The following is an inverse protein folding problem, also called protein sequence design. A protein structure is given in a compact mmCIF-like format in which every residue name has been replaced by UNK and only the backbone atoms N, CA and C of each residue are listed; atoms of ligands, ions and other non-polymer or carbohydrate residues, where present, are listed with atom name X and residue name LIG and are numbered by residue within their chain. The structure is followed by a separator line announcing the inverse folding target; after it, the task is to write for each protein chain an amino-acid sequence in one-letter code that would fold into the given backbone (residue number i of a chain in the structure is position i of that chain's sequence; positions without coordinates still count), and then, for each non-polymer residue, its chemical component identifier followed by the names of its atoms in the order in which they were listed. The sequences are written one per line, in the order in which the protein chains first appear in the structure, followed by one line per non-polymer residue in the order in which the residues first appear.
data_IF_480342222938
#
_entry.id   IF_480342222938
#
_cell.length_a   1.000
_cell.length_b   1.000
_cell.length_c   1.000
_cell.angle_alpha   90.00
_cell.angle_beta   90.00
_cell.angle_gamma   90.00
#
_symmetry.space_group_name_H-M   'P 1'
#
loop_
_entity.id
_entity.type
_entity.pdbx_description
1 polymer ?
#
# COMPACT_ATOMS: atom_id res chain seq x y z
N UNK A 1 -22.97 4.25 24.62
CA UNK A 1 -22.01 4.22 25.23
C UNK A 1 -20.44 3.96 25.02
N UNK A 2 -19.72 5.43 24.53
CA UNK A 2 -18.42 5.58 24.04
C UNK A 2 -17.68 4.63 25.37
N UNK A 3 -16.68 3.52 24.61
CA UNK A 3 -15.81 2.59 25.39
C UNK A 3 -14.95 3.77 25.52
N UNK A 4 -14.51 3.24 27.17
CA UNK A 4 -13.51 4.11 27.66
C UNK A 4 -11.92 3.91 26.87
N UNK A 5 -11.63 4.88 26.15
CA UNK A 5 -10.57 4.82 25.00
C UNK A 5 -9.01 4.24 26.12
N UNK A 6 -8.57 3.49 25.59
CA UNK A 6 -7.65 1.89 26.13
C UNK A 6 -6.10 2.53 25.77
N UNK A 7 -5.77 3.33 26.74
CA UNK A 7 -3.94 3.39 26.20
C UNK A 7 -3.31 2.26 26.19
N UNK A 8 -2.16 2.18 25.12
CA UNK A 8 -1.56 1.15 25.09
C UNK A 8 -1.69 -0.17 25.19
N UNK A 9 -2.86 -0.43 23.98
CA UNK A 9 -3.75 -1.45 23.67
C UNK A 9 -2.86 -2.54 22.96
N UNK A 10 -1.83 -1.79 22.19
CA UNK A 10 -1.02 -2.65 21.34
C UNK A 10 0.33 -2.82 22.15
N UNK A 11 0.81 -4.41 21.60
CA UNK A 11 2.32 -4.64 22.57
C UNK A 11 3.44 -3.44 22.53
N UNK A 12 3.33 -2.50 21.76
CA UNK A 12 4.06 -0.96 21.75
C UNK A 12 3.85 -0.25 22.56
N UNK A 13 2.65 0.25 22.36
CA UNK A 13 2.26 1.20 23.22
C UNK A 13 1.93 0.82 24.55
N UNK A 14 2.10 -0.29 24.84
CA UNK A 14 2.22 -1.41 25.98
C UNK A 14 3.86 -1.23 27.29
N UNK A 15 4.59 -1.47 25.90
CA UNK A 15 5.75 -1.29 26.02
C UNK A 15 6.53 -0.09 26.97
N UNK A 16 5.91 1.18 25.82
CA UNK A 16 5.65 2.85 26.13
C UNK A 16 5.17 3.01 27.10
N UNK A 17 3.86 2.68 28.06
CA UNK A 17 3.41 2.54 29.48
C UNK A 17 4.29 2.32 30.28
N UNK A 18 4.78 1.16 30.17
CA UNK A 18 5.80 -0.04 30.97
C UNK A 18 7.04 1.08 31.70
N UNK A 19 7.34 1.39 30.32
CA UNK A 19 9.08 2.67 30.22
C UNK A 19 7.95 4.02 31.41
N UNK A 20 7.24 4.30 31.17
CA UNK A 20 6.20 4.69 32.13
C UNK A 20 6.05 4.72 33.40
N UNK A 21 5.49 3.80 33.63
CA UNK A 21 5.68 2.84 35.11
C UNK A 21 6.82 2.94 35.78
N UNK A 22 7.62 2.35 35.19
CA UNK A 22 9.34 2.13 36.09
C UNK A 22 9.80 3.21 36.55
N UNK A 23 9.37 4.53 35.72
CA UNK A 23 9.99 5.76 36.18
C UNK A 23 9.37 6.46 37.11
N UNK A 24 7.48 5.97 37.33
CA UNK A 24 6.66 6.73 38.22
C UNK A 24 7.10 5.66 39.63
N UNK A 25 7.71 4.76 39.46
CA UNK A 25 7.94 3.82 40.73
C UNK A 25 7.96 4.33 42.40
N UNK A 26 8.81 5.68 42.14
CA UNK A 26 8.63 6.39 43.24
C UNK A 26 7.47 7.19 43.85
N UNK A 27 6.48 7.75 42.58
CA UNK A 27 4.98 8.32 42.96
C UNK A 27 3.98 7.40 42.51
N UNK A 28 3.89 6.52 42.01
CA UNK A 28 2.94 5.17 41.48
C UNK A 28 1.04 6.09 41.39
N UNK A 29 1.20 6.73 42.46
CA UNK A 29 -0.39 7.17 42.71
C UNK A 29 -0.46 8.78 41.89
N UNK A 30 0.54 9.43 40.98
CA UNK A 30 0.14 10.06 40.46
C UNK A 30 -0.60 9.52 39.11
N UNK A 31 0.23 8.64 38.50
CA UNK A 31 -0.18 7.81 37.29
C UNK A 31 -2.30 8.20 37.02
N UNK A 32 -2.49 7.17 38.00
CA UNK A 32 -3.98 7.35 37.90
C UNK A 32 -4.88 8.55 37.56
N UNK A 33 -3.88 9.81 38.14
CA UNK A 33 -4.81 11.26 38.00
C UNK A 33 -4.24 11.55 36.52
N UNK A 34 -2.92 11.25 36.47
CA UNK A 34 -2.70 11.36 34.91
C UNK A 34 -3.33 10.79 33.55
N UNK A 35 -4.01 9.53 33.78
CA UNK A 35 -4.72 8.72 32.90
C UNK A 35 -5.89 9.59 32.77
N UNK A 36 -6.70 9.80 34.07
CA UNK A 36 -7.65 10.68 34.21
C UNK A 36 -8.13 12.40 33.17
N UNK A 37 -6.92 13.28 33.26
CA UNK A 37 -6.50 14.20 32.40
C UNK A 37 -6.53 13.99 31.17
N UNK A 38 -6.07 12.62 30.42
CA UNK A 38 -5.45 12.26 29.06
C UNK A 38 -7.28 12.36 28.74
N UNK A 39 -8.03 11.82 29.60
CA UNK A 39 -9.10 10.96 29.51
C UNK A 39 -10.13 12.28 29.31
N UNK A 40 -9.98 13.27 30.17
CA UNK A 40 -10.49 14.85 30.39
C UNK A 40 -10.44 15.50 29.42
N UNK A 41 -9.15 15.15 28.52
CA UNK A 41 -9.04 16.41 27.29
C UNK A 41 -8.24 17.59 27.33
N UNK A 42 -7.52 17.23 29.22
CA UNK A 42 -7.14 18.46 29.52
C UNK A 42 -5.78 18.54 28.71
N UNK A 43 -5.19 17.52 27.79
CA UNK A 43 -3.91 17.98 27.00
C UNK A 43 -4.41 18.49 25.90
N UNK A 44 -4.35 20.21 25.68
CA UNK A 44 -4.78 20.90 24.93
C UNK A 44 -3.87 20.88 23.46
N UNK A 45 -2.92 20.46 23.28
CA UNK A 45 -1.80 20.40 22.09
C UNK A 45 -1.02 19.27 22.25
N UNK A 46 -0.41 18.31 21.71
CA UNK A 46 0.70 17.36 21.59
C UNK A 46 1.00 17.53 19.78
N UNK A 47 2.68 17.95 20.29
CA UNK A 47 3.01 17.61 18.99
C UNK A 47 4.41 16.96 19.19
N UNK A 48 5.05 16.32 18.53
CA UNK A 48 5.71 15.56 18.29
C UNK A 48 6.98 15.88 17.26
N UNK A 49 8.43 15.58 17.29
CA UNK A 49 9.53 16.03 16.98
C UNK A 49 10.47 14.52 16.84
N UNK A 50 11.47 14.74 16.19
CA UNK A 50 12.78 13.86 17.14
C UNK A 50 13.42 14.04 18.19
N UNK A 51 13.04 13.37 18.77
CA UNK A 51 13.71 13.24 20.49
C UNK A 51 12.82 14.30 21.61
N UNK A 52 12.12 14.67 20.93
CA UNK A 52 10.88 16.10 21.67
C UNK A 52 9.38 15.65 21.94
N UNK A 53 8.73 15.58 22.54
CA UNK A 53 7.31 15.85 22.54
C UNK A 53 7.20 17.29 23.43
N UNK A 54 6.75 18.02 22.72
CA UNK A 54 6.00 19.23 23.32
C UNK A 54 4.50 18.98 23.18
N UNK A 55 3.59 19.47 24.56
CA UNK A 55 2.57 19.71 25.16
C UNK A 55 2.05 20.61 25.97
N UNK A 56 1.12 21.11 25.32
CA UNK A 56 0.31 22.05 26.59
C UNK A 56 -0.66 21.26 27.98
N UNK A 57 -1.05 21.32 28.46
CA UNK A 57 -1.78 20.96 29.69
C UNK A 57 -2.53 21.84 30.17
N UNK A 58 -3.78 21.95 30.57
CA UNK A 58 -5.19 22.47 30.97
C UNK A 58 -4.76 22.21 32.62
N UNK A 59 -4.34 22.63 33.69
CA UNK A 59 -4.31 22.56 34.63
C UNK A 59 -5.59 23.28 35.54
N UNK A 60 -5.26 23.97 37.35
CA UNK A 60 -5.89 24.41 37.53
C UNK A 60 -5.95 25.87 38.01
N UNK A 61 -4.55 26.26 37.27
CA UNK A 61 -4.00 27.88 36.72
C UNK A 61 -4.72 28.44 35.04
N UNK A 62 -4.88 29.43 35.68
CA UNK A 62 -5.83 30.11 33.87
C UNK A 62 -4.45 30.00 32.60
N UNK A 63 -3.16 29.87 32.65
CA UNK A 63 -2.10 29.66 31.91
C UNK A 63 -2.01 28.02 32.09
N UNK A 64 -2.14 27.45 30.63
CA UNK A 64 -1.63 25.92 30.43
C UNK A 64 -0.08 25.52 31.20
N UNK A 65 -0.40 24.52 31.99
CA UNK A 65 1.58 24.03 31.51
C UNK A 65 2.15 23.72 30.74
N UNK A 66 3.79 23.94 30.61
CA UNK A 66 3.91 23.19 29.33
C UNK A 66 5.37 22.12 29.55
N UNK A 67 4.95 21.41 28.85
CA UNK A 67 5.21 19.71 28.99
C UNK A 67 6.45 19.32 28.34
N UNK A 68 7.32 18.84 28.55
CA UNK A 68 8.03 18.36 27.16
C UNK A 68 8.56 17.18 27.64
N UNK A 69 8.33 16.31 27.06
CA UNK A 69 9.32 14.67 27.03
C UNK A 69 10.09 14.23 26.02
N UNK A 70 11.46 14.54 26.57
CA UNK A 70 12.42 13.77 26.04
C UNK A 70 12.87 12.47 25.78
N UNK A 71 13.03 11.90 24.31
CA UNK A 71 13.40 10.62 24.06
C UNK A 71 14.87 10.85 23.21
N UNK A 72 15.40 9.72 23.03
CA UNK A 72 16.87 9.15 22.54
C UNK A 72 16.28 8.99 20.83
N UNK A 73 17.02 10.14 19.96
CA UNK A 73 17.54 9.67 18.76
C UNK A 73 18.36 9.12 18.47
N UNK A 74 18.27 8.20 17.43
CA UNK A 74 19.38 7.29 17.21
C UNK A 74 20.33 8.07 15.74
N UNK A 75 21.33 7.89 15.74
CA UNK A 75 22.54 8.13 15.03
C UNK A 75 22.17 7.51 13.39
N UNK A 76 22.94 7.97 12.34
CA UNK A 76 22.91 7.57 11.31
C UNK A 76 22.90 6.30 10.73
N UNK A 77 23.94 5.68 11.63
CA UNK A 77 24.54 4.33 11.51
C UNK A 77 23.35 3.15 12.77
N UNK A 78 22.75 3.47 13.75
CA UNK A 78 21.69 2.94 14.16
C UNK A 78 20.16 3.44 12.92
N UNK A 79 20.13 4.15 12.35
CA UNK A 79 18.63 4.02 11.26
C UNK A 79 19.41 3.60 10.03
N UNK A 80 20.37 3.12 9.26
CA UNK A 80 20.92 2.39 8.70
C UNK A 80 20.90 0.38 9.19
N UNK A 81 21.10 0.48 10.09
CA UNK A 81 20.91 -1.25 10.92
C UNK A 81 19.28 -1.17 10.73
N UNK A 82 18.51 -0.12 11.16
CA UNK A 82 17.01 -0.60 11.21
C UNK A 82 16.22 -0.81 10.27
N UNK A 83 17.18 0.10 9.24
CA UNK A 83 16.45 -0.02 7.92
C UNK A 83 16.79 -1.17 6.89
N UNK A 84 18.19 -1.66 7.36
CA UNK A 84 18.17 -3.32 6.82
C UNK A 84 17.45 -3.79 7.05
N UNK A 85 16.68 -4.21 8.33
CA UNK A 85 15.97 -4.81 9.02
C UNK A 85 14.63 -5.00 8.27
N UNK A 86 14.07 -3.80 8.37
CA UNK A 86 12.93 -3.51 7.54
C UNK A 86 12.86 -3.97 5.98
N UNK A 87 13.83 -3.78 5.23
CA UNK A 87 13.66 -4.33 4.02
C UNK A 87 14.21 -5.95 3.84
N UNK A 88 15.04 -6.09 5.26
CA UNK A 88 15.14 -8.03 4.78
C UNK A 88 14.05 -8.45 4.43
N UNK A 89 12.79 -8.15 4.64
CA UNK A 89 11.58 -8.69 4.31
C UNK A 89 10.16 -7.67 4.03
N UNK A 90 9.52 -7.85 2.85
CA UNK A 90 8.67 -7.22 2.54
C UNK A 90 7.54 -7.11 3.04
N UNK A 91 7.24 -8.35 3.87
CA UNK A 91 6.00 -8.17 5.30
C UNK A 91 6.38 -6.98 6.36
N UNK A 92 7.43 -6.88 6.75
CA UNK A 92 7.35 -5.53 7.97
C UNK A 92 7.48 -4.20 7.12
N UNK A 93 8.05 -4.06 5.96
CA UNK A 93 6.88 -2.72 5.46
C UNK A 93 6.09 -2.52 5.56
N UNK A 94 5.33 -3.63 4.90
CA UNK A 94 4.12 -3.88 4.64
C UNK A 94 2.87 -3.65 6.05
N UNK A 95 3.33 -4.21 7.22
CA UNK A 95 3.08 -3.88 8.48
C UNK A 95 2.83 -2.73 8.71
N UNK A 96 3.98 -2.53 8.70
CA UNK A 96 4.09 -0.56 9.46
C UNK A 96 3.38 0.24 8.43
N UNK A 97 3.11 -0.24 7.17
CA UNK A 97 2.14 0.59 6.59
C UNK A 97 1.13 0.76 7.23
N UNK A 98 0.41 -0.73 7.29
CA UNK A 98 -1.06 -0.98 8.07
C UNK A 98 -1.31 -0.39 9.23
N UNK A 99 -0.06 0.01 10.02
CA UNK A 99 -0.30 0.74 11.27
C UNK A 99 0.56 -0.28 12.58
N UNK A 100 1.20 -1.24 11.99
CA UNK A 100 1.39 -2.34 13.39
C UNK A 100 2.59 -2.27 13.22
N UNK A 101 3.51 -2.82 14.46
CA UNK A 101 4.74 -2.75 14.52
C UNK A 101 4.88 -4.20 15.13
N UNK A 102 5.93 -4.82 13.77
CA UNK A 102 6.12 -6.66 13.97
C UNK A 102 6.80 -6.80 14.96
N UNK A 103 6.90 -7.65 15.74
CA UNK A 103 7.32 -8.00 17.05
C UNK A 103 9.01 -8.56 16.22
N UNK A 104 9.05 -9.45 15.10
CA UNK A 104 10.84 -10.00 14.47
C UNK A 104 10.92 -8.77 14.11
N UNK A 105 10.84 -7.41 13.50
CA UNK A 105 11.30 -6.30 13.23
C UNK A 105 12.13 -5.77 14.70
N UNK A 106 11.02 -5.19 15.43
CA UNK A 106 11.94 -5.33 16.71
C UNK A 106 12.71 -6.02 17.55
N UNK A 107 12.34 -7.35 17.39
CA UNK A 107 13.85 -8.38 17.57
C UNK A 107 14.71 -8.17 16.64
N UNK A 108 14.71 -8.25 15.25
CA UNK A 108 15.84 -7.92 14.27
C UNK A 108 16.75 -6.49 15.02
N UNK A 109 16.06 -5.26 15.00
CA UNK A 109 16.70 -4.17 15.40
C UNK A 109 17.45 -4.62 16.61
N UNK A 110 16.47 -4.89 17.70
CA UNK A 110 17.68 -5.90 19.49
C UNK A 110 18.79 -6.24 18.71
N UNK A 111 18.66 -7.51 17.99
CA UNK A 111 19.57 -8.65 17.66
C UNK A 111 20.93 -7.47 17.17
N UNK A 112 20.60 -6.43 16.08
CA UNK A 112 21.28 -5.56 15.01
C UNK A 112 21.80 -4.83 16.34
N UNK A 113 21.50 -4.82 17.87
CA UNK A 113 22.03 -3.69 18.46
C UNK A 113 21.45 -2.39 18.73
N UNK A 114 20.39 -2.08 18.31
CA UNK A 114 19.42 -0.89 18.10
C UNK A 114 17.77 -1.03 19.15
N UNK A 115 17.74 -0.50 20.01
CA UNK A 115 16.54 -0.93 21.08
C UNK A 115 15.68 0.00 20.37
N UNK A 116 14.97 -0.42 19.27
CA UNK A 116 13.40 0.22 19.18
C UNK A 116 12.48 1.18 20.17
N UNK A 117 12.13 0.57 20.83
CA UNK A 117 11.24 0.35 22.22
C UNK A 117 11.60 1.50 23.31
N UNK A 118 11.15 1.84 24.03
CA UNK A 118 11.71 2.95 25.07
C UNK A 118 12.02 1.59 26.01
N UNK A 119 13.58 1.74 26.86
CA UNK A 119 13.83 1.43 28.02
C UNK A 119 13.61 2.23 29.14
N UNK A 120 13.41 1.47 30.47
CA UNK A 120 13.45 2.02 31.96
C UNK A 120 14.25 3.03 32.00
N UNK A 121 13.97 4.49 32.38
CA UNK A 121 14.10 5.41 32.14
C UNK A 121 14.51 6.45 31.01
N UNK A 122 14.25 5.81 30.33
CA UNK A 122 14.58 6.45 28.49
C UNK A 122 14.22 7.62 28.22
N UNK A 123 12.19 7.55 28.91
CA UNK A 123 11.43 8.54 28.52
C UNK A 123 11.87 9.54 29.92
N UNK A 124 11.90 11.00 29.59
CA UNK A 124 12.30 12.24 30.37
C UNK A 124 11.58 13.27 30.52
N UNK A 125 10.26 12.82 31.15
CA UNK A 125 9.21 14.51 31.20
C UNK A 125 9.87 15.04 31.98
N UNK A 126 9.52 16.31 31.62
CA UNK A 126 9.56 17.68 32.61
C UNK A 126 7.92 18.67 32.52
N UNK A 127 7.78 19.25 33.39
CA UNK A 127 6.97 20.23 33.13
C UNK A 127 6.62 21.12 34.27
N UNK A 128 6.44 22.17 33.80
CA UNK A 128 6.28 23.81 34.05
C UNK A 128 5.64 23.87 35.42
N UNK A 129 5.09 22.29 35.96
CA UNK A 129 3.74 22.97 37.09
C UNK A 129 4.86 23.13 38.33
N UNK A 130 4.52 22.88 39.80
CA UNK A 130 5.05 23.00 40.74
C UNK A 130 5.31 21.59 41.88
N UNK A 131 4.45 20.52 40.89
CA UNK A 131 4.48 19.27 41.61
C UNK A 131 6.18 18.61 41.33
N UNK A 132 6.10 17.84 42.36
CA UNK A 132 8.16 17.83 42.32
C UNK A 132 7.73 16.14 41.71
N UNK A 133 7.47 15.61 41.81
CA UNK A 133 7.09 13.94 41.60
C UNK A 133 6.80 13.95 40.31
N UNK A 134 7.73 12.82 39.94
CA UNK A 134 8.80 12.49 38.62
C UNK A 134 7.93 10.88 37.80
N UNK A 135 6.97 10.87 37.02
CA UNK A 135 6.37 12.27 36.61
C UNK A 135 5.17 12.94 37.08
N UNK A 136 5.10 14.29 37.25
CA UNK A 136 4.08 14.38 37.85
C UNK A 136 2.59 14.11 36.77
N UNK A 137 1.10 14.52 37.22
CA UNK A 137 0.07 14.05 36.60
C UNK A 137 0.33 15.08 35.31
N UNK A 138 0.47 15.75 35.26
CA UNK A 138 0.23 16.64 33.36
C UNK A 138 1.32 15.83 32.45
N UNK A 139 2.47 15.49 32.97
CA UNK A 139 3.59 14.80 32.20
C UNK A 139 3.39 13.26 32.12
N UNK A 140 2.57 12.26 33.00
CA UNK A 140 1.85 11.41 32.51
C UNK A 140 0.48 11.47 31.82
N UNK A 141 0.03 12.23 31.83
CA UNK A 141 -1.00 12.52 31.02
C UNK A 141 -0.93 12.72 29.42
N UNK A 142 0.17 13.23 29.18
CA UNK A 142 1.29 13.24 28.01
C UNK A 142 1.41 12.52 27.77
N UNK A 143 2.34 11.33 28.37
CA UNK A 143 2.90 10.14 27.79
C UNK A 143 1.98 8.89 27.78
N UNK A 144 0.22 8.96 28.68
CA UNK A 144 -0.66 7.79 27.98
C UNK A 144 -1.17 8.67 26.65
N UNK A 145 -1.34 10.03 26.42
CA UNK A 145 -1.80 10.14 24.99
C UNK A 145 -1.11 9.86 23.55
N UNK A 146 0.57 9.79 24.39
CA UNK A 146 1.51 9.70 23.34
C UNK A 146 1.70 7.91 23.16
N UNK A 147 1.24 7.67 24.08
CA UNK A 147 0.78 5.67 23.95
C UNK A 147 -0.74 5.67 22.95
N UNK A 148 -1.41 6.53 23.48
CA UNK A 148 -2.70 6.42 22.30
C UNK A 148 -2.06 6.99 20.64
N UNK A 149 -1.33 7.80 20.78
CA UNK A 149 -0.71 8.05 19.00
C UNK A 149 -0.10 7.11 18.45
N UNK A 150 1.30 5.89 19.52
CA UNK A 150 1.90 5.57 19.43
C UNK A 150 0.59 3.71 18.79
N UNK A 151 -0.17 3.61 19.85
CA UNK A 151 -1.66 2.55 19.25
C UNK A 151 -1.81 2.60 18.02
N UNK A 152 -2.28 3.93 17.60
CA UNK A 152 -2.73 4.38 15.83
C UNK A 152 -1.98 4.36 14.71
N UNK A 153 -0.28 4.40 15.48
CA UNK A 153 0.37 4.72 14.39
C UNK A 153 1.77 4.34 14.82
N UNK A 154 2.63 3.52 14.22
CA UNK A 154 4.09 3.07 14.34
C UNK A 154 5.32 4.14 14.31
N UNK A 155 4.45 4.85 13.06
CA UNK A 155 5.63 5.74 12.80
C UNK A 155 5.82 7.12 13.25
N UNK A 156 4.88 7.34 14.41
CA UNK A 156 5.20 8.17 15.79
C UNK A 156 6.25 7.79 16.52
N UNK A 157 6.79 6.62 16.90
CA UNK A 157 7.98 5.66 17.19
C UNK A 157 8.99 6.10 16.25
N UNK A 158 8.88 6.08 15.21
CA UNK A 158 10.25 6.49 14.37
C UNK A 158 10.83 7.68 14.21
N UNK A 159 9.40 8.47 14.39
CA UNK A 159 10.02 9.75 14.36
C UNK A 159 10.55 10.35 15.44
N UNK A 160 10.23 9.89 16.94
CA UNK A 160 10.24 10.09 18.03
C UNK A 160 12.16 9.50 18.33
N UNK A 161 12.36 8.35 17.38
CA UNK A 161 13.50 7.96 17.20
C UNK A 161 14.72 8.74 16.19
N UNK A 162 13.70 9.71 15.15
CA UNK A 162 14.92 10.37 14.51
C UNK A 162 14.37 10.46 12.82
N UNK A 163 13.77 9.74 12.35
CA UNK A 163 13.25 9.19 11.28
C UNK A 163 11.52 9.89 10.98
N UNK A 164 11.48 10.42 9.73
CA UNK A 164 9.91 10.48 10.21
C UNK A 164 9.25 9.59 8.84
N UNK A 165 7.89 9.54 8.64
CA UNK A 165 7.54 8.27 7.78
C UNK A 165 7.85 8.26 6.41
N UNK A 166 8.15 9.43 5.75
CA UNK A 166 8.73 9.99 4.20
C UNK A 166 10.14 9.67 4.11
N UNK A 167 10.73 10.07 5.05
CA UNK A 167 12.05 9.32 5.14
C UNK A 167 12.42 7.98 5.10
N UNK A 168 11.87 7.42 5.97
CA UNK A 168 11.68 5.59 6.18
C UNK A 168 11.51 5.27 4.74
N UNK A 169 10.52 5.59 4.07
CA UNK A 169 9.83 4.89 3.39
C UNK A 169 10.59 5.02 1.89
N UNK A 170 10.66 6.06 1.81
CA UNK A 170 12.07 7.08 0.67
C UNK A 170 13.11 5.82 0.85
N UNK A 171 13.81 5.87 2.17
CA UNK A 171 15.01 4.81 2.14
C UNK A 171 14.91 3.29 2.21
N UNK A 172 13.36 2.46 2.53
CA UNK A 172 12.75 1.77 2.07
C UNK A 172 13.15 1.35 0.75
N UNK A 173 12.41 2.05 -0.16
CA UNK A 173 12.29 2.09 -1.52
C UNK A 173 13.53 2.19 -2.67
N UNK A 174 14.62 2.88 -2.24
CA UNK A 174 15.96 3.26 -2.42
C UNK A 174 16.73 1.94 -2.60
N UNK A 175 16.80 1.33 -1.11
CA UNK A 175 17.19 -0.29 -1.11
C UNK A 175 16.72 -1.06 -1.67
N UNK A 176 15.37 -1.01 -1.59
CA UNK A 176 14.79 -2.39 -2.86
C UNK A 176 14.67 -2.34 -4.42
N UNK A 177 14.97 -0.84 -4.56
CA UNK A 177 15.28 -0.11 -6.39
C UNK A 177 16.53 -0.86 -6.39
N UNK A 178 17.81 -1.00 -5.26
CA UNK A 178 19.05 -0.64 -5.92
C UNK A 178 20.04 -2.07 -5.60
N UNK A 179 18.68 -2.88 -4.92
CA UNK A 179 19.26 -4.33 -5.14
C UNK A 179 18.79 -5.40 -5.93
N UNK A 180 19.80 -6.14 -6.96
CA UNK A 180 19.20 -6.47 -8.35
C UNK A 180 17.92 -7.61 -7.67
N UNK A 181 17.27 -7.48 -8.11
CA UNK A 181 16.48 -8.60 -8.56
C UNK A 181 15.93 -8.97 -6.88
N UNK A 182 15.25 -8.62 -5.71
CA UNK A 182 13.94 -9.24 -5.70
C UNK A 182 13.18 -9.36 -6.41
N UNK A 183 13.11 -10.00 -7.96
CA UNK A 183 12.01 -11.43 -8.13
C UNK A 183 11.72 -11.89 -6.96
N UNK A 184 10.54 -12.15 -6.94
CA UNK A 184 10.36 -12.64 -5.60
C UNK A 184 11.02 -14.22 -6.12
N UNK A 185 11.53 -14.26 -4.91
CA UNK A 185 12.28 -15.75 -4.66
C UNK A 185 11.00 -16.06 -4.34
N UNK A 186 10.56 -17.67 -5.52
CA UNK A 186 10.04 -18.65 -5.15
C UNK A 186 10.08 -19.28 -4.09
N UNK A 187 8.86 -19.46 -3.47
CA UNK A 187 8.99 -20.00 -2.23
C UNK A 187 9.91 -21.10 -1.70
N UNK A 188 10.92 -20.42 -1.31
CA UNK A 188 12.03 -21.72 -1.03
C UNK A 188 11.34 -23.18 -1.14
N UNK A 189 12.10 -23.92 -1.92
CA UNK A 189 11.71 -25.30 -2.20
C UNK A 189 11.77 -25.80 -0.93
N UNK A 190 9.88 -26.44 -0.83
CA UNK A 190 9.70 -27.17 0.78
C UNK A 190 10.81 -28.01 1.11
N UNK A 191 11.33 -26.92 2.50
CA UNK A 191 11.99 -28.22 3.43
C UNK A 191 11.81 -29.52 3.34
N UNK A 192 13.28 -30.06 3.18
CA UNK A 192 13.08 -32.16 3.00
C UNK A 192 11.58 -31.81 3.99
N UNK A 193 11.23 -32.77 3.62
CA UNK A 193 10.51 -33.65 4.12
C UNK A 193 10.37 -34.18 5.68
N UNK A 194 11.89 -34.18 6.14
CA UNK A 194 12.32 -34.20 7.44
C UNK A 194 12.10 -33.86 8.93
N UNK A 195 11.34 -32.65 8.63
CA UNK A 195 11.36 -31.36 9.53
C UNK A 195 9.85 -30.79 9.65
N UNK A 196 9.42 -32.41 9.50
CA UNK A 196 7.85 -31.82 10.16
C UNK A 196 7.48 -31.12 11.27
N UNK A 197 7.26 -29.96 11.77
CA UNK A 197 6.23 -29.20 12.81
C UNK A 197 5.56 -30.37 13.46
N UNK A 198 5.80 -30.24 14.52
CA UNK A 198 4.59 -31.21 15.68
C UNK A 198 3.45 -30.98 15.28
N UNK A 199 2.85 -29.43 15.08
CA UNK A 199 1.82 -29.05 14.64
C UNK A 199 0.78 -29.83 13.02
N UNK A 200 2.02 -29.78 12.15
CA UNK A 200 1.03 -30.91 10.78
C UNK A 200 1.59 -32.13 10.68
N UNK A 201 1.16 -33.41 11.81
CA UNK A 201 1.22 -34.15 11.21
C UNK A 201 -0.03 -34.57 10.11
N UNK A 202 0.73 -34.57 9.10
CA UNK A 202 -0.38 -34.86 7.68
C UNK A 202 -1.54 -36.09 8.08
N UNK A 203 -2.49 -36.07 7.56
CA UNK A 203 -3.64 -36.81 7.84
C UNK A 203 -3.26 -38.06 6.75
N UNK A 204 -2.91 -38.98 7.51
CA UNK A 204 -3.10 -40.57 6.44
C UNK A 204 -4.30 -40.44 4.79
N UNK A 205 -4.15 -40.71 3.77
CA UNK A 205 -4.64 -40.79 3.02
C UNK A 205 -5.96 -41.56 2.98
N UNK A 206 -5.45 -42.41 3.82
CA UNK A 206 -7.24 -43.37 4.09
C UNK A 206 -8.10 -42.47 4.74
N UNK A 207 -7.65 -41.53 5.51
CA UNK A 207 -8.54 -40.80 6.76
C UNK A 207 -9.03 -39.55 6.14
N UNK A 208 -8.29 -39.19 4.99
CA UNK A 208 -8.30 -37.88 4.06
C UNK A 208 -9.38 -38.21 3.10
N UNK A 209 -9.74 -39.17 2.20
CA UNK A 209 -10.72 -39.64 1.76
C UNK A 209 -11.81 -40.21 2.22
N UNK A 210 -11.46 -40.50 3.20
CA UNK A 210 -12.83 -41.23 3.89
C UNK A 210 -13.57 -40.15 4.63
N UNK A 211 -13.21 -38.43 4.92
CA UNK A 211 -13.78 -37.30 5.25
C UNK A 211 -15.46 -37.23 4.40
N UNK A 212 -16.07 -36.66 4.94
CA UNK A 212 -17.68 -36.20 4.44
C UNK A 212 -17.05 -34.96 3.69
N UNK A 213 -17.26 -35.34 2.05
CA UNK A 213 -16.96 -33.93 1.87
C UNK A 213 -17.85 -32.37 1.78
N UNK A 214 -17.07 -31.46 2.61
CA UNK A 214 -18.13 -30.36 3.19
C UNK A 214 -18.38 -29.86 1.66
N UNK A 215 -20.26 -29.50 1.85
CA UNK A 215 -20.71 -29.17 0.79
C UNK A 215 -19.81 -27.73 0.49
N UNK A 216 -19.66 -27.40 -1.35
CA UNK A 216 -18.59 -26.63 -1.49
C UNK A 216 -18.83 -25.39 -1.19
N UNK A 217 -17.93 -24.37 -0.73
CA UNK A 217 -18.92 -23.00 -0.73
C UNK A 217 -19.42 -22.35 -1.59
N UNK A 218 -20.61 -21.67 -1.70
CA UNK A 218 -21.14 -21.01 -2.87
C UNK A 218 -20.36 -20.16 -3.07
N UNK A 219 -20.78 -20.46 -4.59
CA UNK A 219 -19.95 -19.31 -5.77
C UNK A 219 -20.20 -18.07 -5.61
N UNK A 220 -19.78 -17.51 -5.29
CA UNK A 220 -19.73 -15.29 -5.00
C UNK A 220 -20.18 -15.45 -6.47
N UNK A 221 -21.60 -14.92 -6.51
CA UNK A 221 -22.10 -14.35 -7.44
C UNK A 221 -21.66 -13.00 -7.99
N UNK A 222 -21.66 -12.85 -9.33
CA UNK A 222 -20.76 -11.67 -9.90
C UNK A 222 -21.38 -10.48 -9.11
N UNK A 223 -20.71 -9.15 -9.32
CA UNK A 223 -21.14 -7.87 -8.65
C UNK A 223 -21.56 -7.96 -10.03
N UNK A 224 -23.27 -6.79 -9.52
CA UNK A 224 -23.70 -5.99 -10.63
C UNK A 224 -23.02 -5.03 -11.39
N UNK A 225 -21.71 -4.59 -10.98
CA UNK A 225 -20.90 -3.67 -11.70
C UNK A 225 -19.81 -3.77 -11.73
N UNK A 226 -18.75 -3.42 -11.89
CA UNK A 226 -17.40 -3.51 -11.89
C UNK A 226 -16.67 -2.50 -10.82
N UNK A 227 -15.52 -3.28 -10.29
CA UNK A 227 -14.84 -2.89 -8.99
C UNK A 227 -14.45 -1.01 -9.52
N UNK A 228 -14.38 -0.55 -8.04
CA UNK A 228 -14.01 1.09 -8.08
C UNK A 228 -12.70 0.83 -7.93
N UNK A 229 -11.95 1.60 -8.58
CA UNK A 229 -10.48 1.87 -8.42
C UNK A 229 -10.41 2.41 -6.98
N UNK A 230 -9.35 1.80 -6.26
CA UNK A 230 -8.91 2.55 -4.98
C UNK A 230 -8.09 3.68 -5.33
N UNK A 231 -8.49 5.07 -4.10
CA UNK A 231 -7.48 6.37 -4.81
C UNK A 231 -6.21 5.95 -4.69
N UNK A 232 -5.29 5.93 -5.27
CA UNK A 232 -3.54 5.81 -5.23
C UNK A 232 -3.10 7.24 -4.63
N UNK A 233 -2.50 6.98 -3.27
CA UNK A 233 -2.14 8.32 -2.39
C UNK A 233 -0.81 8.95 -2.79
N UNK A 234 -0.26 8.74 -3.58
CA UNK A 234 1.26 9.23 -4.17
C UNK A 234 1.27 9.30 -5.67
N UNK A 235 1.35 10.12 -5.68
CA UNK A 235 2.58 10.26 -7.48
C UNK A 235 3.78 8.92 -7.38
N UNK A 236 3.44 8.32 -8.93
CA UNK A 236 4.83 7.54 -9.00
C UNK A 236 5.77 8.35 -8.92
N UNK A 237 7.35 7.53 -8.91
CA UNK A 237 8.41 8.36 -9.10
C UNK A 237 8.86 9.44 -10.65
N UNK A 238 9.36 10.44 -10.32
CA UNK A 238 9.72 11.28 -11.60
C UNK A 238 9.86 11.00 -12.69
N UNK A 239 10.71 9.89 -12.93
CA UNK A 239 11.09 9.02 -13.66
C UNK A 239 10.09 7.99 -14.46
N UNK A 240 9.10 7.70 -13.13
CA UNK A 240 8.12 6.71 -14.23
C UNK A 240 7.42 7.13 -15.42
N UNK A 241 7.26 6.50 -16.69
CA UNK A 241 6.58 6.73 -17.94
C UNK A 241 4.94 6.99 -17.54
N UNK A 242 4.52 7.52 -16.40
CA UNK A 242 3.18 7.32 -16.39
C UNK A 242 2.87 8.28 -15.16
N UNK A 243 1.90 8.55 -15.15
CA UNK A 243 1.13 9.13 -13.42
C UNK A 243 0.25 8.23 -13.07
N UNK A 244 0.16 9.11 -11.41
CA UNK A 244 -1.47 8.00 -10.75
C UNK A 244 -2.53 8.58 -11.44
N UNK A 245 -2.89 9.23 -12.26
CA UNK A 245 -3.99 9.50 -12.48
C UNK A 245 -4.22 8.45 -13.66
N UNK A 246 -3.06 8.37 -14.46
CA UNK A 246 -3.02 7.23 -15.77
C UNK A 246 -3.10 5.95 -15.66
N UNK A 247 -2.54 6.13 -14.13
CA UNK A 247 -2.54 4.17 -13.98
C UNK A 247 -3.87 4.17 -13.03
N UNK A 248 -4.49 4.84 -12.54
CA UNK A 248 -5.96 4.78 -12.20
C UNK A 248 -6.79 4.32 -13.32
N UNK A 249 -6.53 5.17 -14.50
CA UNK A 249 -7.31 4.97 -15.73
C UNK A 249 -7.12 3.38 -16.41
N UNK A 250 -5.95 2.85 -16.14
CA UNK A 250 -5.65 1.87 -16.70
C UNK A 250 -6.36 0.50 -15.89
N UNK A 251 -6.29 0.57 -14.29
CA UNK A 251 -7.06 0.29 -13.26
C UNK A 251 -8.53 -0.05 -13.45
N UNK A 252 -8.73 1.18 -14.02
CA UNK A 252 -10.40 1.05 -14.63
C UNK A 252 -10.65 0.33 -15.37
N UNK A 253 -10.42 0.68 -16.45
CA UNK A 253 -10.30 -0.38 -17.73
C UNK A 253 -10.32 -2.18 -17.41
N UNK A 254 -8.83 -2.24 -16.88
CA UNK A 254 -8.75 -3.38 -16.30
C UNK A 254 -9.98 -4.09 -15.55
N UNK A 255 -10.62 -3.48 -14.54
CA UNK A 255 -11.90 -3.94 -14.03
C UNK A 255 -13.02 -4.32 -14.47
N UNK A 256 -13.58 -2.63 -15.83
CA UNK A 256 -14.54 -3.30 -16.98
C UNK A 256 -14.50 -4.66 -17.60
N UNK A 257 -12.79 -4.69 -17.95
CA UNK A 257 -13.09 -6.11 -18.85
C UNK A 257 -13.36 -7.06 -17.94
N UNK A 258 -12.47 -7.39 -16.81
CA UNK A 258 -12.50 -8.13 -15.60
C UNK A 258 -14.21 -8.54 -15.07
N UNK A 259 -14.78 -7.72 -14.99
CA UNK A 259 -16.26 -7.85 -14.89
C UNK A 259 -16.71 -8.07 -16.11
N UNK A 260 -16.64 -7.80 -17.11
CA UNK A 260 -17.73 -8.37 -18.51
C UNK A 260 -16.72 -9.53 -19.01
N UNK A 261 -15.55 -9.90 -18.64
CA UNK A 261 -15.64 -10.99 -18.62
C UNK A 261 -16.31 -12.23 -18.08
N UNK A 262 -16.79 -11.88 -16.58
CA UNK A 262 -17.59 -12.95 -15.46
C UNK A 262 -18.76 -12.66 -16.56
N UNK A 263 -19.26 -11.48 -16.53
CA UNK A 263 -20.81 -11.17 -16.29
C UNK A 263 -21.00 -11.91 -18.17
N UNK A 264 -20.34 -11.30 -19.16
CA UNK A 264 -20.80 -12.13 -20.35
C UNK A 264 -20.03 -13.17 -21.34
N UNK A 265 -18.67 -13.27 -20.36
CA UNK A 265 -17.98 -14.25 -21.44
C UNK A 265 -17.26 -13.21 -22.79
N UNK A 266 -17.17 -12.05 -22.48
CA UNK A 266 -16.13 -10.60 -22.85
C UNK A 266 -14.70 -11.37 -23.01
N UNK A 267 -14.04 -11.52 -24.07
CA UNK A 267 -12.59 -11.25 -23.93
C UNK A 267 -11.49 -10.32 -23.31
N UNK A 268 -11.04 -10.75 -22.44
CA UNK A 268 -9.91 -9.63 -21.26
C UNK A 268 -8.81 -8.76 -22.50
N UNK A 269 -8.85 -9.33 -23.63
CA UNK A 269 -7.82 -8.85 -24.65
C UNK A 269 -6.56 -8.45 -24.47
N UNK A 270 -6.20 -9.95 -23.34
CA UNK A 270 -4.93 -10.20 -23.13
C UNK A 270 -4.00 -10.83 -24.34
N UNK A 271 -4.60 -10.98 -25.50
CA UNK A 271 -3.95 -11.35 -26.98
C UNK A 271 -3.96 -10.54 -27.90
N UNK A 272 -3.99 -8.98 -27.43
CA UNK A 272 -3.91 -7.91 -28.35
C UNK A 272 -2.70 -7.31 -28.31
N UNK A 273 -2.12 -7.12 -29.75
CA UNK A 273 -0.93 -6.17 -29.78
C UNK A 273 -1.10 -4.64 -29.71
N UNK A 274 -0.01 -4.09 -29.21
CA UNK A 274 0.15 -2.55 -28.87
C UNK A 274 -0.49 -2.10 -30.02
N UNK A 275 -1.18 -1.99 -31.11
CA UNK A 275 -1.75 -1.80 -32.14
C UNK A 275 -3.28 -1.92 -32.12
N UNK A 276 -3.93 -2.70 -31.45
CA UNK A 276 -5.22 -3.05 -31.49
C UNK A 276 -5.75 -2.85 -30.14
N UNK A 277 -5.02 -3.20 -28.92
CA UNK A 277 -5.10 -2.65 -27.98
C UNK A 277 -4.98 -0.73 -27.76
N UNK A 278 -4.31 -0.67 -28.18
CA UNK A 278 -4.41 1.18 -28.84
C UNK A 278 -5.92 1.68 -29.36
N UNK A 279 -6.29 0.93 -30.59
CA UNK A 279 -7.37 0.60 -31.09
C UNK A 279 -8.78 0.68 -30.44
N UNK A 280 -8.65 -0.60 -29.56
CA UNK A 280 -9.65 -0.62 -28.54
C UNK A 280 -9.42 0.40 -27.54
N UNK A 281 -8.51 0.92 -26.92
CA UNK A 281 -8.72 2.56 -26.28
C UNK A 281 -9.14 3.29 -26.89
N UNK A 282 -8.71 3.31 -27.98
CA UNK A 282 -9.62 4.69 -28.93
C UNK A 282 -10.68 4.96 -29.16
N UNK A 283 -11.23 3.48 -29.34
CA UNK A 283 -12.85 2.90 -29.36
C UNK A 283 -13.72 3.40 -28.02
N UNK A 284 -13.13 3.51 -27.22
CA UNK A 284 -13.55 3.97 -25.59
C UNK A 284 -13.61 5.69 -25.44
N UNK A 285 -12.96 6.48 -26.05
CA UNK A 285 -12.60 7.77 -25.55
C UNK A 285 -13.90 8.41 -25.65
N UNK A 286 -14.13 9.27 -24.55
CA UNK A 286 -15.48 9.88 -24.64
C UNK A 286 -15.46 10.98 -25.55
N UNK A 287 -14.21 11.71 -26.06
CA UNK A 287 -14.81 12.72 -26.75
C UNK A 287 -13.54 12.90 -27.67
N UNK A 288 -13.46 13.52 -28.80
CA UNK A 288 -12.50 13.94 -29.86
C UNK A 288 -11.31 14.71 -29.48
N UNK A 289 -10.83 15.44 -28.23
CA UNK A 289 -10.00 16.31 -27.55
C UNK A 289 -9.15 14.85 -27.18
N UNK A 290 -9.81 13.92 -26.56
CA UNK A 290 -9.26 12.83 -25.57
C UNK A 290 -8.71 11.89 -26.60
N UNK A 291 -9.37 11.65 -27.63
CA UNK A 291 -8.74 10.37 -29.08
C UNK A 291 -7.59 11.37 -29.63
N UNK A 292 -7.79 12.67 -29.70
CA UNK A 292 -6.25 13.40 -30.29
C UNK A 292 -4.94 13.75 -29.48
N UNK A 293 -5.17 13.12 -28.07
CA UNK A 293 -4.38 13.30 -26.72
C UNK A 293 -4.16 12.23 -27.14
N UNK A 294 -4.83 11.22 -27.21
CA UNK A 294 -4.24 9.88 -27.82
C UNK A 294 -3.37 9.52 -28.85
N UNK A 295 -3.81 10.24 -30.15
CA UNK A 295 -2.90 10.00 -31.39
C UNK A 295 -1.78 10.98 -31.23
N UNK A 296 -1.70 12.11 -30.79
CA UNK A 296 -0.55 12.21 -30.19
C UNK A 296 0.90 11.61 -29.56
N UNK A 297 0.46 11.42 -28.31
CA UNK A 297 0.84 10.31 -27.87
C UNK A 297 1.57 8.59 -28.42
N UNK A 298 1.31 8.71 -29.01
CA UNK A 298 1.36 6.99 -29.87
C UNK A 298 1.74 6.91 -30.96
N UNK A 299 2.11 8.60 -31.20
CA UNK A 299 2.69 9.20 -33.06
C UNK A 299 2.29 8.48 -33.73
N UNK A 300 0.72 8.50 -33.87
CA UNK A 300 -0.19 8.90 -35.41
C UNK A 300 -1.26 9.64 -35.68
N UNK A 301 -1.97 10.03 -36.45
CA UNK A 301 -2.50 10.71 -36.99
C UNK A 301 -3.97 10.51 -36.37
N UNK A 302 -4.80 11.47 -35.60
CA UNK A 302 -5.90 11.53 -35.23
C UNK A 302 -6.84 10.89 -36.40
N UNK A 303 -6.78 11.37 -37.47
CA UNK A 303 -7.86 11.05 -38.29
C UNK A 303 -7.64 9.15 -38.58
N UNK A 304 -6.47 8.62 -38.59
CA UNK A 304 -6.18 7.02 -38.58
C UNK A 304 -6.29 6.34 -37.87
N UNK A 305 -6.18 7.05 -36.40
CA UNK A 305 -6.69 6.73 -35.18
C UNK A 305 -8.14 6.53 -35.17
N UNK A 306 -9.07 7.54 -35.58
CA UNK A 306 -10.79 7.83 -36.00
C UNK A 306 -11.35 6.62 -36.49
N UNK A 307 -10.38 6.08 -37.63
CA UNK A 307 -10.89 5.16 -38.60
C UNK A 307 -10.54 3.78 -38.12
N UNK A 308 -9.57 3.54 -37.00
CA UNK A 308 -9.30 2.11 -36.87
C UNK A 308 -10.41 1.96 -35.47
N UNK A 309 -10.45 3.09 -34.99
CA UNK A 309 -11.64 2.92 -33.53
C UNK A 309 -13.04 2.77 -34.02
N UNK A 310 -13.55 3.77 -35.22
CA UNK A 310 -14.42 2.69 -35.94
C UNK A 310 -15.16 1.58 -36.25
N UNK A 311 -13.57 1.07 -37.13
CA UNK A 311 -13.56 -0.08 -37.62
C UNK A 311 -13.83 -1.43 -35.92
N UNK A 312 -12.94 -1.07 -35.20
CA UNK A 312 -13.03 -1.65 -33.93
C UNK A 312 -14.86 -1.70 -33.34
N UNK A 313 -15.25 -0.67 -33.10
CA UNK A 313 -16.82 -0.63 -32.48
C UNK A 313 -17.70 -1.32 -33.42
N UNK A 314 -17.22 -1.53 -35.01
CA UNK A 314 -18.54 -2.08 -36.07
C UNK A 314 -17.89 -3.54 -35.55
N UNK A 315 -16.54 -4.19 -35.55
CA UNK A 315 -16.38 -5.75 -35.47
C UNK A 315 -15.32 -6.41 -34.99
N UNK A 316 -14.83 -5.41 -33.60
CA UNK A 316 -13.39 -5.93 -32.79
C UNK A 316 -12.31 -5.86 -33.83
N UNK A 317 -11.37 -6.86 -33.23
CA UNK A 317 -9.94 -7.11 -34.20
C UNK A 317 -10.36 -7.82 -35.68
N UNK A 318 -11.72 -7.97 -36.03
CA UNK A 318 -12.08 -8.22 -37.49
C UNK A 318 -11.74 -7.02 -37.83
N UNK A 319 -12.75 -6.21 -37.83
CA UNK A 319 -12.85 -5.23 -38.07
C UNK A 319 -11.43 -4.30 -38.63
N UNK A 320 -10.53 -4.25 -37.72
CA UNK A 320 -9.06 -4.13 -37.95
C UNK A 320 -8.21 -4.55 -38.78
N UNK A 321 -8.54 -5.96 -38.94
CA UNK A 321 -8.25 -7.03 -40.07
C UNK A 321 -8.42 -6.55 -41.73
N UNK A 322 -9.59 -6.17 -41.74
CA UNK A 322 -10.25 -5.66 -43.03
C UNK A 322 -10.07 -4.11 -43.23
N UNK A 323 -9.37 -3.72 -42.51
CA UNK A 323 -9.76 -1.96 -42.36
C UNK A 323 -7.82 -1.73 -42.96
N UNK A 324 -6.97 -3.17 -42.77
CA UNK A 324 -5.45 -3.41 -42.64
C UNK A 324 -5.10 -4.13 -44.04
N UNK A 325 -5.93 -5.09 -44.46
CA UNK A 325 -5.96 -5.71 -45.79
C UNK A 325 -5.92 -4.38 -46.94
N UNK A 326 -5.10 -5.05 -47.53
CA UNK A 326 -5.11 -4.05 -49.02
C UNK A 326 -6.51 -3.74 -49.67
N UNK A 327 -7.27 -2.75 -50.02
CA UNK A 327 -8.79 -2.78 -50.37
C UNK A 327 -8.23 -3.66 -51.89
N UNK A 328 -9.31 -4.73 -52.04
CA UNK A 328 -9.06 -5.54 -53.51
C UNK A 328 -9.21 -4.49 -54.23
N UNK A 329 -8.37 -4.35 -54.81
CA UNK A 329 -8.85 -2.96 -56.02
C UNK A 329 -9.28 -4.03 -58.06
N UNK A 330 -10.78 -4.00 -58.33
CA UNK A 330 -10.57 -4.34 -59.27
C UNK A 330 -10.09 -4.15 -60.26
N UNK A 331 -9.55 -5.28 -60.99
CA UNK A 331 -8.96 -5.07 -62.36
C UNK A 331 -9.99 -3.63 -63.41
N UNK A 332 -9.10 -2.51 -63.75
CA UNK A 332 -9.66 -1.97 -64.55
C UNK A 332 -10.39 -2.63 -65.87
N UNK A 333 -11.70 -2.57 -66.26
CA UNK A 333 -12.49 -3.31 -67.33
C UNK A 333 -12.10 -3.46 -68.37
N UNK A 334 -11.05 -2.22 -68.87
CA UNK A 334 -10.18 -2.29 -70.04
C UNK A 334 -9.11 -3.47 -70.38
N UNK A 335 -8.72 -4.12 -68.77
CA UNK A 335 -7.76 -4.71 -69.17
C UNK A 335 -7.99 -6.25 -68.53
N UNK A 336 -9.76 -6.48 -68.69
CA UNK A 336 -10.08 -7.53 -68.61
C UNK A 336 -10.93 -8.56 -70.07
N UNK A 337 -10.58 -7.41 -70.91
CA UNK A 337 -10.90 -8.24 -72.39
C UNK A 337 -9.51 -8.59 -73.12
N UNK A 338 -8.81 -8.05 -72.37
CA UNK A 338 -7.37 -8.93 -72.77
C UNK A 338 -7.32 -10.50 -72.35
N UNK A 339 -8.05 -11.02 -70.95
CA UNK A 339 -7.67 -12.14 -70.49
C UNK A 339 -9.07 -12.87 -70.68
N UNK A 340 -10.04 -12.49 -71.65
CA UNK A 340 -11.07 -13.13 -72.30
C UNK A 340 -11.11 -13.12 -73.70
N UNK A 341 -10.27 -12.27 -74.75
CA UNK A 341 -9.52 -12.44 -76.38
C UNK A 341 -8.83 -13.70 -76.64
N UNK A 342 -8.53 -14.44 -75.32
CA UNK A 342 -7.71 -15.54 -75.66
C UNK A 342 -8.69 -16.93 -75.72
N UNK A 343 -9.84 -16.70 -75.04
CA UNK A 343 -10.27 -17.96 -74.95
C UNK A 343 -11.15 -18.58 -76.49
N UNK A 344 -11.55 -17.33 -76.96
CA UNK A 344 -12.18 -17.60 -78.80
C UNK A 344 -11.27 -18.17 -79.51
N UNK A 345 -10.44 -18.31 -79.47
CA UNK A 345 -9.50 -19.30 -80.60
C UNK A 345 -9.32 -20.90 -80.40
N UNK A 346 -9.98 -21.25 -79.62
CA UNK A 346 -10.06 -23.13 -79.59
C UNK A 346 -11.37 -23.38 -79.01
N UNK A 347 -11.75 -23.53 -80.06
CA UNK A 347 -13.53 -24.03 -80.75
C UNK A 347 -13.37 -24.12 -82.15
#
# INVERSE_FOLDING_TARGET
MLMARRFGHTWWGRAWIEALEHRASLDPNRLPRGRSYARQGQVLSLEAEPGLIRAAVQGRRARPYRVEVRFRTFGDDEWERVLDVIVAEAARAAALLDGELPTDLVNGAAGAGVELLPHAGELQPRCSCPDWADPCKHSAAVCYLVADELDADPFVLLRLRGRDREEVLAAVRRRRAGAPGAAGEPPAADPPATAIDEADRGIRASRAWSRPTAALPEVPHPRPAPGRVAVWPSDPPAEAPFDAAGLCTLVADAAERAWAAIADGASLGLGLSDGEDLTRWAASMPDRASLAGLAERAGTTLTALERRARAWQVAGPAGLTVLDEKPWRAVPLHQAGSRLGTRRRAC
#
